data_IF_417227688904
#
_entry.id   IF_417227688904
#
_cell.length_a   1.000
_cell.length_b   1.000
_cell.length_c   1.000
_cell.angle_alpha   90.00
_cell.angle_beta   90.00
_cell.angle_gamma   90.00
#
_symmetry.space_group_name_H-M   'P 1'
#
loop_
_entity.id
_entity.type
_entity.pdbx_description
1 polymer ?
#
# COMPACT_ATOMS: atom_id res chain seq x y z
N UNK A 1 56.73 -9.75 -83.36
CA UNK A 1 55.28 -10.35 -82.85
C UNK A 1 55.00 -10.89 -81.99
N UNK A 2 55.60 -9.56 -81.09
CA UNK A 2 55.52 -9.98 -79.52
C UNK A 2 54.46 -9.51 -78.62
N UNK A 3 53.84 -8.59 -79.31
CA UNK A 3 52.53 -7.87 -78.50
C UNK A 3 51.27 -8.74 -77.66
N UNK A 4 50.88 -9.21 -78.51
CA UNK A 4 49.66 -10.23 -78.28
C UNK A 4 50.02 -11.07 -77.20
N UNK A 5 50.99 -11.74 -76.83
CA UNK A 5 51.18 -12.60 -75.93
C UNK A 5 51.35 -11.84 -74.70
N UNK A 6 52.19 -10.77 -74.51
CA UNK A 6 52.06 -9.90 -73.45
C UNK A 6 50.50 -9.41 -72.89
N UNK A 7 50.01 -8.69 -73.67
CA UNK A 7 48.63 -9.09 -73.07
C UNK A 7 47.83 -9.69 -72.86
N UNK A 8 48.05 -11.05 -73.07
CA UNK A 8 46.86 -12.15 -72.39
C UNK A 8 48.05 -12.72 -71.26
N UNK A 9 48.82 -12.62 -71.10
CA UNK A 9 49.47 -12.97 -69.79
C UNK A 9 49.02 -11.98 -68.90
N UNK A 10 48.98 -10.51 -69.07
CA UNK A 10 48.47 -9.24 -67.92
C UNK A 10 46.92 -9.60 -67.81
N UNK A 11 46.56 -9.84 -68.59
CA UNK A 11 44.65 -10.55 -69.43
C UNK A 11 44.48 -11.47 -67.47
N UNK A 12 45.76 -12.70 -67.80
CA UNK A 12 45.48 -13.82 -67.46
C UNK A 12 46.00 -13.01 -65.56
N UNK A 13 46.91 -11.90 -64.89
CA UNK A 13 46.99 -11.68 -64.17
C UNK A 13 45.83 -10.70 -63.56
N UNK A 14 45.09 -10.01 -64.32
CA UNK A 14 44.47 -8.95 -63.63
C UNK A 14 43.45 -10.07 -63.09
N UNK A 15 42.94 -10.64 -63.90
CA UNK A 15 41.95 -11.99 -63.79
C UNK A 15 41.79 -12.57 -62.60
N UNK A 16 42.89 -12.74 -62.09
CA UNK A 16 43.29 -13.57 -60.66
C UNK A 16 43.58 -12.68 -59.56
N UNK A 17 43.87 -11.69 -59.82
CA UNK A 17 44.31 -10.59 -58.86
C UNK A 17 42.85 -10.31 -58.75
N UNK A 18 41.68 -9.84 -59.48
CA UNK A 18 40.62 -9.77 -59.07
C UNK A 18 39.39 -10.72 -58.60
N UNK A 19 39.67 -11.96 -58.93
CA UNK A 19 39.02 -13.15 -58.16
C UNK A 19 39.78 -13.24 -56.68
N UNK A 20 41.17 -13.46 -56.32
CA UNK A 20 41.49 -13.32 -54.94
C UNK A 20 41.05 -12.19 -54.32
N UNK A 21 41.12 -10.48 -54.81
CA UNK A 21 40.79 -9.76 -54.02
C UNK A 21 38.83 -9.91 -53.53
N UNK A 22 37.88 -10.12 -54.97
CA UNK A 22 36.71 -11.01 -54.29
C UNK A 22 36.42 -11.96 -53.47
N UNK A 23 37.56 -13.37 -53.29
CA UNK A 23 37.50 -13.90 -52.49
C UNK A 23 38.05 -13.26 -51.04
N UNK A 24 38.91 -12.55 -50.79
CA UNK A 24 39.44 -12.43 -49.89
C UNK A 24 37.93 -11.15 -49.04
N UNK A 25 37.43 -10.44 -50.14
CA UNK A 25 36.66 -9.38 -49.81
C UNK A 25 35.18 -10.29 -49.41
N UNK A 26 34.81 -11.24 -49.28
CA UNK A 26 33.86 -12.56 -49.50
C UNK A 26 34.15 -12.92 -47.97
N UNK A 27 35.29 -13.69 -48.36
CA UNK A 27 35.61 -13.81 -46.44
C UNK A 27 36.30 -12.72 -45.67
N UNK A 28 36.16 -11.12 -45.47
CA UNK A 28 35.88 -10.58 -44.54
C UNK A 28 34.52 -10.54 -44.70
N UNK A 29 33.67 -10.28 -45.40
CA UNK A 29 32.00 -10.22 -45.10
C UNK A 29 31.60 -11.33 -44.60
N UNK A 30 32.01 -12.45 -44.82
CA UNK A 30 31.61 -13.53 -43.91
C UNK A 30 32.12 -13.54 -42.35
N UNK A 31 33.87 -13.16 -42.49
CA UNK A 31 34.30 -12.90 -41.31
C UNK A 31 33.54 -11.93 -39.99
N UNK A 32 32.73 -10.75 -40.73
CA UNK A 32 31.92 -9.58 -40.35
C UNK A 32 30.67 -9.81 -40.55
N UNK A 33 29.75 -10.61 -41.22
CA UNK A 33 28.31 -10.77 -41.47
C UNK A 33 27.89 -12.11 -40.28
N UNK A 34 29.03 -12.69 -39.53
CA UNK A 34 29.15 -13.31 -38.17
C UNK A 34 29.54 -12.46 -36.67
N UNK A 35 29.71 -11.45 -37.16
CA UNK A 35 29.77 -10.57 -36.27
C UNK A 35 28.97 -9.65 -35.55
N UNK A 36 27.61 -9.86 -36.56
CA UNK A 36 26.33 -9.43 -36.17
C UNK A 36 25.58 -10.74 -35.56
N UNK A 37 26.05 -11.89 -35.70
CA UNK A 37 24.92 -12.28 -34.41
C UNK A 37 25.81 -11.99 -32.85
N UNK A 38 25.67 -11.21 -32.31
CA UNK A 38 25.57 -10.63 -30.93
C UNK A 38 25.12 -12.11 -30.56
N UNK A 39 26.38 -12.69 -29.32
CA UNK A 39 26.00 -13.47 -28.57
C UNK A 39 25.00 -13.81 -28.36
N UNK A 40 24.54 -14.95 -28.83
CA UNK A 40 22.90 -15.30 -28.56
C UNK A 40 22.62 -14.98 -27.10
N UNK A 41 21.59 -14.10 -26.53
CA UNK A 41 21.46 -13.42 -25.54
C UNK A 41 21.21 -14.72 -24.86
N UNK A 42 21.27 -15.14 -23.99
CA UNK A 42 20.92 -16.19 -23.12
C UNK A 42 19.38 -15.41 -22.54
N UNK A 43 18.12 -16.32 -23.80
CA UNK A 43 16.79 -15.92 -23.50
C UNK A 43 15.92 -16.80 -22.54
N UNK A 44 15.57 -16.53 -21.60
CA UNK A 44 14.88 -17.78 -20.96
C UNK A 44 13.00 -17.21 -20.77
N UNK A 45 12.11 -18.01 -20.97
CA UNK A 45 10.57 -17.84 -21.00
C UNK A 45 10.05 -16.94 -20.10
N UNK A 46 9.76 -16.12 -20.42
CA UNK A 46 8.73 -15.18 -19.31
C UNK A 46 7.26 -14.48 -19.20
N UNK A 47 6.40 -15.03 -19.02
CA UNK A 47 4.90 -14.76 -18.86
C UNK A 47 4.78 -13.38 -18.66
N UNK A 48 3.81 -13.03 -20.22
CA UNK A 48 3.67 -11.67 -20.71
C UNK A 48 2.31 -11.80 -20.57
N UNK A 49 1.40 -10.16 -20.56
CA UNK A 49 0.23 -10.10 -20.45
C UNK A 49 -0.40 -10.12 -22.49
N UNK A 50 -1.13 -10.48 -22.51
CA UNK A 50 -1.74 -10.62 -24.67
C UNK A 50 -2.78 -9.28 -24.98
N UNK A 51 -2.96 -8.86 -23.68
CA UNK A 51 -3.81 -7.45 -23.47
C UNK A 51 -3.43 -6.76 -22.48
N UNK A 52 -4.12 -5.56 -22.19
CA UNK A 52 -4.42 -4.64 -21.28
C UNK A 52 -5.24 -5.59 -20.40
N UNK A 53 -4.94 -5.67 -18.98
CA UNK A 53 -5.73 -6.47 -17.81
C UNK A 53 -6.07 -5.62 -16.53
N UNK A 54 -7.27 -5.30 -16.22
CA UNK A 54 -7.64 -4.41 -15.30
C UNK A 54 -7.19 -5.28 -13.83
N UNK A 55 -6.61 -4.28 -12.47
CA UNK A 55 -6.46 -5.22 -11.17
C UNK A 55 -8.18 -5.78 -11.18
N UNK A 56 -7.80 -7.12 -10.01
CA UNK A 56 -8.97 -7.93 -9.59
C UNK A 56 -9.33 -8.59 -10.84
N UNK A 57 -8.28 -8.80 -11.80
CA UNK A 57 -8.85 -9.93 -12.98
C UNK A 57 -8.14 -11.23 -12.34
N UNK A 58 -9.22 -11.97 -12.50
CA UNK A 58 -8.65 -13.70 -12.24
C UNK A 58 -8.09 -13.76 -13.66
N UNK A 59 -6.39 -14.21 -13.73
CA UNK A 59 -5.97 -14.59 -14.73
C UNK A 59 -5.88 -16.13 -15.47
N UNK A 60 -6.55 -16.20 -16.35
CA UNK A 60 -7.19 -16.94 -17.49
C UNK A 60 -5.95 -17.51 -18.52
N UNK A 61 -5.40 -18.52 -19.17
CA UNK A 61 -4.37 -18.86 -19.64
C UNK A 61 -4.67 -18.22 -21.25
N UNK A 62 -5.91 -17.95 -21.52
CA UNK A 62 -6.06 -16.54 -23.10
C UNK A 62 -5.57 -15.36 -22.81
N UNK A 63 -5.65 -14.97 -21.13
CA UNK A 63 -4.83 -13.41 -20.73
C UNK A 63 -3.35 -13.22 -21.08
N UNK A 64 -3.01 -15.38 -21.10
CA UNK A 64 -1.28 -15.06 -21.10
C UNK A 64 -0.69 -15.84 -21.66
N UNK A 65 0.75 -15.12 -22.55
CA UNK A 65 1.31 -15.97 -23.11
C UNK A 65 3.05 -15.80 -22.59
N UNK A 66 3.49 -16.71 -23.22
CA UNK A 66 5.28 -17.06 -22.79
C UNK A 66 5.59 -16.21 -24.19
N UNK A 67 6.68 -15.43 -23.67
CA UNK A 67 7.40 -14.43 -24.66
C UNK A 67 8.92 -15.18 -24.78
N UNK A 68 9.88 -15.25 -25.13
CA UNK A 68 11.61 -15.51 -25.01
C UNK A 68 12.13 -13.78 -24.75
N UNK A 69 12.86 -13.71 -23.40
CA UNK A 69 13.28 -12.16 -22.71
C UNK A 69 14.64 -12.28 -22.97
N UNK A 70 15.85 -11.54 -23.32
CA UNK A 70 17.14 -11.60 -22.61
C UNK A 70 16.80 -11.59 -21.28
N UNK A 71 18.39 -12.18 -20.58
CA UNK A 71 18.83 -12.90 -19.18
C UNK A 71 18.73 -11.07 -19.09
N UNK A 72 19.43 -10.22 -19.61
CA UNK A 72 19.99 -8.49 -19.00
C UNK A 72 18.89 -7.68 -18.95
N UNK A 73 17.46 -8.37 -19.25
CA UNK A 73 16.61 -7.66 -18.95
C UNK A 73 15.16 -8.17 -18.58
N UNK A 74 15.45 -9.31 -17.88
CA UNK A 74 14.88 -10.08 -16.39
C UNK A 74 14.35 -9.72 -15.32
N UNK A 75 13.55 -9.74 -14.84
CA UNK A 75 12.97 -9.35 -13.39
C UNK A 75 13.57 -9.97 -12.55
N UNK A 76 13.73 -9.76 -11.65
CA UNK A 76 14.44 -10.76 -10.28
C UNK A 76 13.67 -12.13 -9.69
N UNK A 77 12.43 -11.66 -9.80
CA UNK A 77 11.30 -12.63 -9.72
C UNK A 77 10.41 -13.07 -10.90
N UNK A 78 9.83 -14.06 -11.47
CA UNK A 78 9.00 -14.21 -12.16
C UNK A 78 8.42 -15.43 -12.71
N UNK A 79 7.34 -15.48 -13.55
CA UNK A 79 6.74 -16.95 -13.42
C UNK A 79 7.45 -17.54 -14.70
N UNK A 80 7.44 -18.84 -15.16
CA UNK A 80 7.83 -19.43 -16.39
C UNK A 80 6.83 -20.02 -16.94
N UNK A 81 6.04 -20.37 -16.38
CA UNK A 81 4.97 -21.18 -17.37
C UNK A 81 3.44 -20.08 -17.36
N UNK A 82 2.65 -20.45 -17.66
CA UNK A 82 1.26 -19.64 -16.92
C UNK A 82 0.60 -20.74 -16.33
N UNK A 83 0.79 -21.73 -16.56
CA UNK A 83 0.04 -23.00 -14.96
C UNK A 83 0.57 -22.31 -13.70
N UNK A 84 1.65 -21.72 -13.51
CA UNK A 84 2.04 -21.61 -12.17
C UNK A 84 1.11 -20.06 -11.58
N UNK A 85 0.46 -19.41 -12.14
CA UNK A 85 -0.20 -18.18 -12.44
C UNK A 85 -1.97 -18.05 -12.58
N UNK A 86 -2.18 -19.25 -12.96
CA UNK A 86 -3.50 -19.75 -13.47
C UNK A 86 -4.30 -19.64 -11.99
N UNK A 87 -5.49 -18.61 -12.70
CA UNK A 87 -6.74 -18.70 -11.47
C UNK A 87 -6.53 -17.57 -10.78
N UNK A 88 -4.63 -17.15 -10.56
CA UNK A 88 -4.38 -16.35 -9.32
C UNK A 88 -5.51 -14.45 -9.68
N UNK A 89 -5.35 -13.88 -8.81
CA UNK A 89 -5.61 -12.72 -9.41
C UNK A 89 -4.66 -11.05 -9.55
N UNK A 90 -4.95 -10.61 -9.99
CA UNK A 90 -4.26 -9.07 -10.17
C UNK A 90 -4.35 -8.40 -8.92
N UNK A 91 -2.83 -8.07 -8.66
CA UNK A 91 -3.43 -6.83 -7.51
C UNK A 91 -3.14 -5.23 -8.07
N UNK A 92 -2.81 -5.31 -9.39
CA UNK A 92 -2.59 -3.78 -10.08
C UNK A 92 -2.86 -4.27 -11.24
N UNK A 93 -3.01 -2.97 -12.32
CA UNK A 93 -3.79 -3.33 -13.65
C UNK A 93 -2.30 -3.53 -14.93
N UNK A 94 -2.11 -4.29 -15.41
CA UNK A 94 -0.94 -4.85 -16.30
C UNK A 94 -1.29 -4.56 -17.97
N UNK A 95 -0.39 -3.62 -18.37
CA UNK A 95 -0.32 -3.61 -20.00
C UNK A 95 0.13 -4.84 -20.97
N UNK A 96 -0.18 -4.74 -22.30
CA UNK A 96 0.20 -5.75 -22.88
C UNK A 96 1.22 -5.84 -23.30
N UNK A 97 1.84 -6.72 -23.26
CA UNK A 97 3.08 -7.06 -23.20
C UNK A 97 4.05 -7.34 -21.97
N UNK A 98 3.69 -6.95 -20.87
CA UNK A 98 3.99 -6.71 -19.78
C UNK A 98 4.66 -7.93 -19.19
N UNK A 99 5.74 -7.74 -18.49
CA UNK A 99 5.97 -9.09 -17.76
C UNK A 99 5.31 -9.44 -15.91
N UNK A 100 5.05 -10.86 -16.22
CA UNK A 100 3.84 -10.89 -14.84
C UNK A 100 4.93 -11.26 -14.12
N UNK A 101 4.85 -10.17 -13.01
CA UNK A 101 5.98 -10.49 -11.79
C UNK A 101 4.63 -11.03 -10.40
N UNK A 102 5.32 -11.40 -9.39
CA UNK A 102 4.70 -11.75 -8.11
C UNK A 102 4.22 -10.45 -7.46
N UNK A 103 5.13 -9.55 -7.64
CA UNK A 103 4.26 -8.16 -6.84
C UNK A 103 2.69 -7.62 -7.56
N UNK A 104 2.81 -7.91 -9.01
CA UNK A 104 1.04 -7.54 -9.87
C UNK A 104 0.28 -8.70 -9.33
N UNK A 105 0.30 -9.80 -8.57
CA UNK A 105 -0.30 -10.79 -8.16
C UNK A 105 -0.66 -10.36 -6.97
N UNK A 106 -1.86 -10.56 -6.84
CA UNK A 106 -2.94 -10.88 -5.38
C UNK A 106 -2.19 -11.58 -4.47
N UNK A 107 -2.22 -11.42 -3.12
CA UNK A 107 -1.89 -12.54 -2.09
C UNK A 107 -3.05 -13.94 -2.70
N UNK A 108 -2.04 -15.22 -2.36
CA UNK A 108 -2.94 -16.36 -2.50
C UNK A 108 -4.37 -16.56 -1.45
N UNK A 109 -4.43 -15.42 -0.85
CA UNK A 109 -5.94 -15.13 -0.27
C UNK A 109 -6.66 -14.34 -0.73
N UNK A 110 -6.04 -13.93 -1.87
CA UNK A 110 -6.95 -12.62 -2.86
C UNK A 110 -7.95 -13.52 -4.17
N UNK A 111 -7.71 -14.83 -4.12
CA UNK A 111 -7.75 -15.46 -5.35
C UNK A 111 -9.67 -15.96 -5.28
N UNK A 112 -10.31 -15.69 -4.05
CA UNK A 112 -11.45 -15.88 -3.63
C UNK A 112 -12.24 -14.67 -3.42
N UNK A 113 -11.90 -13.44 -3.84
CA UNK A 113 -12.45 -12.02 -3.26
C UNK A 113 -12.02 -11.93 -1.83
N UNK A 114 -12.58 -10.74 -0.74
CA UNK A 114 -12.65 -10.52 0.37
C UNK A 114 -12.60 -11.64 1.31
N UNK A 115 -14.21 -12.05 0.78
CA UNK A 115 -14.46 -13.72 0.92
C UNK A 115 -13.44 -14.61 1.31
N UNK A 116 -12.31 -14.85 0.78
CA UNK A 116 -11.41 -15.69 0.94
C UNK A 116 -10.27 -15.19 2.43
N UNK A 117 -10.09 -14.04 2.56
CA UNK A 117 -9.31 -13.43 3.54
C UNK A 117 -10.08 -13.81 4.63
N UNK A 118 -11.63 -13.47 5.25
CA UNK A 118 -12.08 -13.48 6.04
C UNK A 118 -12.14 -14.67 7.07
N UNK A 119 -11.20 -14.52 7.98
CA UNK A 119 -11.47 -15.91 9.25
C UNK A 119 -13.05 -16.45 9.49
N UNK A 120 -12.78 -17.87 9.46
CA UNK A 120 -14.42 -18.74 9.95
C UNK A 120 -15.00 -18.06 10.86
N UNK A 121 -16.14 -17.60 10.79
CA UNK A 121 -16.88 -16.89 12.02
C UNK A 121 -16.81 -15.33 11.70
N UNK A 122 -16.21 -14.44 10.87
CA UNK A 122 -16.14 -13.47 11.21
C UNK A 122 -16.55 -12.61 9.67
N UNK A 123 -16.94 -11.55 9.82
CA UNK A 123 -17.57 -10.72 8.59
C UNK A 123 -16.75 -9.63 8.33
N UNK A 124 -16.43 -9.48 6.75
CA UNK A 124 -16.00 -8.09 6.24
C UNK A 124 -17.32 -6.67 6.42
N UNK A 125 -16.72 -5.85 6.80
CA UNK A 125 -17.67 -4.86 7.02
C UNK A 125 -16.68 -3.23 6.10
N UNK A 126 -17.33 -2.77 5.55
CA UNK A 126 -17.01 -1.32 4.69
C UNK A 126 -17.47 -0.15 5.82
N UNK A 127 -16.69 0.66 6.35
CA UNK A 127 -16.72 1.54 6.95
C UNK A 127 -16.22 3.13 6.36
N UNK A 128 -16.71 4.03 6.74
CA UNK A 128 -16.84 5.55 6.15
C UNK A 128 -15.35 5.60 7.23
N UNK A 129 -14.57 6.24 7.23
CA UNK A 129 -13.80 6.83 7.57
C UNK A 129 -13.53 8.57 7.43
N UNK A 130 -13.32 9.24 8.40
CA UNK A 130 -12.48 10.66 8.20
C UNK A 130 -11.68 11.16 8.16
N UNK A 131 -10.79 11.50 6.72
CA UNK A 131 -9.66 11.86 6.13
C UNK A 131 -8.69 12.38 7.32
N UNK A 132 -9.29 13.25 8.61
CA UNK A 132 -8.47 14.61 9.14
C UNK A 132 -7.73 14.15 9.81
N UNK A 133 -7.82 12.97 10.77
CA UNK A 133 -7.05 12.50 12.04
C UNK A 133 -6.08 11.59 11.90
N UNK A 134 -5.42 11.79 10.98
CA UNK A 134 -4.28 10.88 11.26
C UNK A 134 -3.44 9.57 10.02
N UNK A 135 -4.01 10.02 8.37
CA UNK A 135 -3.71 8.26 8.28
C UNK A 135 -4.19 8.74 6.54
N UNK A 136 -3.49 9.71 6.28
CA UNK A 136 -3.53 9.97 4.90
C UNK A 136 -2.98 8.88 3.94
N UNK A 137 -3.50 7.30 3.33
CA UNK A 137 -3.17 6.73 2.87
C UNK A 137 -1.91 5.86 3.51
N UNK A 138 -2.17 5.43 5.44
CA UNK A 138 -0.75 4.76 6.18
C UNK A 138 -1.68 3.81 6.26
N UNK A 139 -2.78 3.58 6.68
CA UNK A 139 -3.46 2.13 6.83
C UNK A 139 -3.49 1.30 5.53
N UNK A 140 -2.89 0.28 5.51
CA UNK A 140 -3.06 -0.76 4.87
C UNK A 140 -3.91 -2.14 4.79
N UNK A 141 -4.14 -2.53 3.51
CA UNK A 141 -4.46 -4.43 4.25
C UNK A 141 -3.34 -5.43 5.25
N UNK A 142 -3.79 -5.94 6.34
CA UNK A 142 -3.25 -6.34 6.80
C UNK A 142 -2.79 -5.51 8.04
N UNK A 143 -3.17 -3.97 8.15
CA UNK A 143 -2.63 -3.68 9.46
C UNK A 143 -4.00 -3.92 10.63
N UNK A 144 -3.66 -3.17 12.02
CA UNK A 144 -4.29 -3.22 13.34
C UNK A 144 -5.03 -1.80 13.86
N UNK A 145 -5.98 -1.79 13.51
CA UNK A 145 -6.71 -0.63 14.10
C UNK A 145 -7.49 -0.39 15.20
N UNK A 146 -7.57 0.17 16.12
CA UNK A 146 -8.48 0.81 17.12
C UNK A 146 -9.67 1.81 16.31
N UNK A 147 -10.72 1.23 16.40
CA UNK A 147 -12.35 1.93 16.38
C UNK A 147 -12.86 2.92 17.29
N UNK A 148 -12.66 4.12 17.38
CA UNK A 148 -13.11 5.34 17.80
C UNK A 148 -14.67 5.71 16.89
N UNK A 149 -15.03 5.98 18.40
CA UNK A 149 -16.82 6.75 17.83
C UNK A 149 -16.61 8.00 18.83
N UNK A 150 -16.98 9.38 18.36
CA UNK A 150 -17.35 10.54 18.84
C UNK A 150 -19.15 10.48 18.60
N UNK A 151 -19.74 10.26 19.48
CA UNK A 151 -21.04 10.52 19.87
C UNK A 151 -21.80 11.15 21.09
N UNK A 152 -22.77 11.81 20.61
CA UNK A 152 -23.89 12.69 21.52
C UNK A 152 -24.13 11.73 23.01
N UNK A 153 -23.73 12.28 23.99
CA UNK A 153 -24.14 11.69 25.37
C UNK A 153 -24.94 12.73 26.13
N UNK A 154 -26.10 12.08 26.60
CA UNK A 154 -27.37 12.67 27.53
C UNK A 154 -28.40 13.17 26.30
N UNK A 155 -29.18 13.98 26.93
CA UNK A 155 -30.52 14.23 26.02
C UNK A 155 -30.02 15.79 25.49
N UNK A 156 -28.93 15.82 25.92
CA UNK A 156 -28.17 17.31 25.03
C UNK A 156 -26.75 16.83 23.84
N UNK A 157 -27.39 17.36 22.18
CA UNK A 157 -26.71 17.37 21.59
C UNK A 157 -25.48 17.64 21.70
N UNK A 158 -25.06 18.98 22.40
CA UNK A 158 -24.20 19.43 22.66
C UNK A 158 -22.81 18.86 22.95
N UNK A 159 -23.18 18.15 23.87
CA UNK A 159 -22.34 16.69 25.09
C UNK A 159 -21.87 15.44 23.66
N UNK A 160 -21.15 16.02 23.43
CA UNK A 160 -20.32 14.41 22.69
C UNK A 160 -18.99 13.85 23.52
N UNK A 161 -19.34 13.10 23.70
CA UNK A 161 -17.84 11.74 24.45
C UNK A 161 -17.59 11.24 22.81
N UNK A 162 -16.17 11.17 23.14
CA UNK A 162 -15.46 10.27 22.31
C UNK A 162 -14.82 9.10 23.28
N UNK A 163 -15.16 7.94 22.42
CA UNK A 163 -14.52 6.53 23.34
C UNK A 163 -14.34 4.81 22.25
N UNK A 164 -13.25 4.69 22.64
CA UNK A 164 -12.82 3.26 21.73
C UNK A 164 -13.82 2.25 21.81
N UNK A 165 -14.71 2.16 20.52
CA UNK A 165 -15.76 1.26 20.36
C UNK A 165 -14.95 -0.08 20.37
N UNK A 166 -14.16 -0.43 19.54
CA UNK A 166 -13.05 -1.83 19.33
C UNK A 166 -11.51 -1.41 19.58
N UNK A 167 -10.84 -2.69 19.85
CA UNK A 167 -9.44 -2.54 19.51
C UNK A 167 -8.48 -3.58 18.63
N UNK A 168 -7.47 -3.88 18.22
CA UNK A 168 -7.06 -4.43 17.32
C UNK A 168 -8.15 -5.28 16.32
N UNK A 169 -8.27 -3.99 15.47
CA UNK A 169 -9.47 -4.94 14.52
C UNK A 169 -8.36 -4.95 13.04
N UNK A 170 -8.82 -6.17 12.37
CA UNK A 170 -8.02 -6.43 11.22
C UNK A 170 -8.49 -5.23 9.79
N UNK A 171 -7.64 -4.59 9.15
CA UNK A 171 -7.95 -3.88 8.28
C UNK A 171 -7.74 -4.81 7.03
N UNK A 172 -8.83 -5.41 6.10
CA UNK A 172 -9.13 -6.19 4.80
C UNK A 172 -8.52 -5.11 3.51
N UNK A 173 -9.24 -4.22 3.60
CA UNK A 173 -9.22 -3.44 2.31
C UNK A 173 -8.79 -1.86 2.83
N UNK A 174 -8.41 -0.97 1.85
CA UNK A 174 -8.58 0.19 1.97
C UNK A 174 -8.38 0.72 0.90
N UNK A 175 -9.92 1.76 0.77
CA UNK A 175 -9.78 2.52 -0.39
C UNK A 175 -10.24 3.99 -0.70
N UNK A 176 -10.69 4.47 -1.78
CA UNK A 176 -11.29 5.86 -1.78
C UNK A 176 -12.58 5.79 -2.94
N UNK A 177 -13.66 6.30 -2.11
CA UNK A 177 -14.62 6.39 -3.38
C UNK A 177 -14.89 7.86 -4.07
N UNK A 178 -14.46 8.01 -5.13
CA UNK A 178 -14.92 9.31 -5.30
C UNK A 178 -16.06 9.64 -5.31
N UNK A 179 -17.22 10.26 -4.79
CA UNK A 179 -18.56 10.61 -5.14
C UNK A 179 -18.20 11.22 -6.17
N UNK A 180 -19.55 10.88 -7.64
CA UNK A 180 -19.33 10.73 -8.70
C UNK A 180 -18.82 12.74 -9.28
N UNK A 181 -17.92 12.44 -10.61
CA UNK A 181 -17.86 13.77 -11.07
C UNK A 181 -18.78 14.60 -11.23
N UNK A 182 -20.10 14.54 -11.03
CA UNK A 182 -21.24 15.58 -11.11
C UNK A 182 -21.23 16.82 -10.19
N UNK A 183 -20.65 16.66 -8.79
CA UNK A 183 -20.82 17.36 -7.51
C UNK A 183 -19.32 18.03 -7.76
N UNK A 184 -19.52 19.39 -7.99
CA UNK A 184 -18.09 20.29 -8.16
C UNK A 184 -17.81 20.09 -7.12
N UNK A 185 -17.57 19.33 -6.16
CA UNK A 185 -16.76 19.59 -4.56
C UNK A 185 -17.18 18.27 -3.45
N UNK A 186 -16.71 17.26 -4.57
CA UNK A 186 -16.48 15.67 -4.51
C UNK A 186 -15.59 15.71 -3.02
N UNK A 187 -15.78 15.22 -1.64
CA UNK A 187 -15.05 15.05 -0.59
C UNK A 187 -14.84 13.73 -1.00
N UNK A 188 -13.56 13.46 -0.76
CA UNK A 188 -12.78 11.96 -0.64
C UNK A 188 -13.09 11.38 0.30
N UNK A 189 -14.08 10.17 -0.02
CA UNK A 189 -14.57 9.44 1.02
C UNK A 189 -13.20 8.61 1.38
N UNK A 190 -12.58 8.03 2.59
CA UNK A 190 -11.67 6.95 2.70
C UNK A 190 -13.14 5.66 3.06
N UNK A 191 -12.60 4.55 2.77
CA UNK A 191 -13.80 3.46 3.05
C UNK A 191 -12.57 2.63 3.50
N UNK A 192 -12.73 2.05 4.41
CA UNK A 192 -11.86 0.64 4.79
C UNK A 192 -12.61 -0.28 5.05
N UNK A 193 -12.52 -1.68 4.70
CA UNK A 193 -13.30 -2.63 4.99
C UNK A 193 -12.05 -3.45 6.40
N UNK A 194 -12.86 -3.96 7.17
CA UNK A 194 -12.57 -3.82 8.60
C UNK A 194 -13.10 -6.26 8.94
N UNK A 195 -12.14 -6.56 9.57
CA UNK A 195 -12.71 -8.39 9.98
C UNK A 195 -12.88 -7.89 11.69
N UNK A 196 -14.33 -8.70 10.83
CA UNK A 196 -15.15 -8.02 12.49
C UNK A 196 -16.06 -9.56 12.93
N UNK A 197 -16.15 -9.78 14.19
CA UNK A 197 -17.02 -10.65 14.58
C UNK A 197 -18.55 -10.01 14.46
N UNK A 198 -20.00 -11.07 14.29
CA UNK A 198 -21.15 -10.51 14.18
C UNK A 198 -21.28 -9.55 15.72
N UNK A 199 -20.69 -9.53 16.45
CA UNK A 199 -21.08 -8.72 17.77
C UNK A 199 -20.00 -7.00 17.58
N UNK A 200 -19.05 -7.09 17.14
CA UNK A 200 -18.32 -6.00 16.97
C UNK A 200 -19.09 -5.49 15.97
N UNK A 201 -19.70 -6.58 14.23
CA UNK A 201 -20.30 -5.76 13.47
C UNK A 201 -21.51 -4.67 13.92
N UNK A 202 -22.01 -5.16 14.92
CA UNK A 202 -23.30 -4.55 15.60
C UNK A 202 -22.85 -3.38 16.12
N UNK A 203 -21.96 -3.21 16.76
CA UNK A 203 -21.23 -2.31 17.64
C UNK A 203 -21.11 -1.12 16.62
N UNK A 204 -20.32 -1.68 15.63
CA UNK A 204 -19.60 -0.76 14.15
C UNK A 204 -20.90 -0.02 13.75
N UNK A 205 -21.96 -0.74 13.34
CA UNK A 205 -23.43 -0.18 12.24
C UNK A 205 -23.62 0.74 13.29
N UNK A 206 -24.13 0.47 14.74
CA UNK A 206 -24.84 1.50 15.58
C UNK A 206 -23.81 2.60 15.72
N UNK A 207 -22.47 2.60 15.78
CA UNK A 207 -21.49 3.52 16.16
C UNK A 207 -21.67 4.83 14.80
N UNK A 208 -21.13 3.94 13.55
CA UNK A 208 -21.41 4.38 12.28
C UNK A 208 -22.72 5.37 11.94
N UNK A 209 -23.92 4.92 12.57
CA UNK A 209 -24.99 5.75 12.42
C UNK A 209 -25.60 6.82 13.22
N UNK A 210 -25.18 6.66 14.29
CA UNK A 210 -25.18 7.65 15.47
C UNK A 210 -24.42 8.36 15.40
N UNK A 211 -23.03 8.56 14.76
CA UNK A 211 -21.48 9.70 15.36
C UNK A 211 -20.47 9.34 14.17
N UNK A 212 -19.42 10.09 14.67
CA UNK A 212 -18.56 9.91 13.56
C UNK A 212 -17.23 8.75 13.82
N UNK A 213 -16.91 7.75 13.36
CA UNK A 213 -15.66 7.07 13.57
C UNK A 213 -14.53 7.77 13.21
N UNK A 214 -13.65 6.98 13.79
CA UNK A 214 -12.38 7.56 13.74
C UNK A 214 -11.57 5.92 14.29
N UNK A 215 -10.45 6.22 13.11
CA UNK A 215 -9.03 5.21 13.37
C UNK A 215 -8.06 5.43 13.50
N UNK A 216 -7.18 4.76 15.02
CA UNK A 216 -6.06 5.18 15.30
C UNK A 216 -5.36 3.76 14.79
N UNK A 217 -4.18 3.77 13.96
CA UNK A 217 -3.32 2.89 14.09
C UNK A 217 -2.71 1.91 15.05
N UNK A 218 -2.64 1.18 15.22
CA UNK A 218 -2.33 0.20 16.30
C UNK A 218 -1.57 -0.60 15.95
N UNK A 219 0.22 -0.71 16.86
CA UNK A 219 1.13 -1.21 16.50
C UNK A 219 1.53 -2.91 16.56
N UNK A 220 1.48 -3.30 15.60
CA UNK A 220 1.70 -4.75 15.10
C UNK A 220 1.57 -5.83 16.37
N UNK A 221 2.91 -5.39 17.09
CA UNK A 221 3.12 -6.10 18.85
C UNK A 221 2.23 -5.60 19.84
N UNK A 222 1.84 -4.69 19.50
CA UNK A 222 0.95 -4.19 20.61
C UNK A 222 -0.47 -5.09 20.42
N UNK A 223 -0.44 -6.49 21.33
CA UNK A 223 -1.80 -6.75 22.01
C UNK A 223 -2.67 -6.90 23.11
N UNK A 224 -2.46 -6.16 24.02
CA UNK A 224 -2.60 -5.56 25.21
C UNK A 224 -4.07 -4.68 25.26
N UNK A 225 -5.42 -5.35 25.69
CA UNK A 225 -6.44 -4.48 25.76
C UNK A 225 -6.06 -3.19 26.09
N UNK A 226 -6.49 -2.48 26.18
CA UNK A 226 -6.90 -1.03 27.16
C UNK A 226 -7.91 -0.37 27.28
N UNK A 227 -8.57 -0.65 28.58
CA UNK A 227 -9.76 -0.32 29.00
C UNK A 227 -9.47 1.75 29.26
N UNK A 228 -10.46 2.17 28.18
CA UNK A 228 -10.39 3.52 28.68
C UNK A 228 -12.06 4.27 29.16
N UNK A 229 -12.09 5.04 29.93
CA UNK A 229 -12.95 5.85 29.99
C UNK A 229 -14.31 6.71 28.82
N UNK A 230 -12.98 7.16 28.18
CA UNK A 230 -13.47 7.88 26.70
C UNK A 230 -13.12 9.33 27.24
N UNK A 231 -13.38 10.62 26.44
CA UNK A 231 -12.80 11.75 26.65
C UNK A 231 -14.36 12.56 25.77
N UNK A 232 -14.61 13.12 26.89
CA UNK A 232 -15.10 14.45 26.75
C UNK A 232 -14.38 15.96 26.03
N UNK A 233 -15.15 16.93 25.79
CA UNK A 233 -14.50 18.35 25.51
C UNK A 233 -14.04 18.62 26.75
N UNK A 234 -14.33 18.86 28.00
CA UNK A 234 -13.66 19.25 29.11
C UNK A 234 -12.40 18.51 29.21
N UNK A 235 -12.29 17.17 29.47
CA UNK A 235 -11.41 16.47 29.41
C UNK A 235 -10.12 16.41 28.42
N UNK A 236 -10.92 16.38 26.99
CA UNK A 236 -9.58 16.64 26.82
C UNK A 236 -8.93 18.31 26.09
N UNK A 237 -9.67 18.90 26.47
CA UNK A 237 -8.91 20.38 26.71
C UNK A 237 -8.30 20.73 28.15
N UNK A 238 -8.47 19.80 29.34
CA UNK A 238 -7.85 19.46 30.44
C UNK A 238 -6.67 19.34 30.58
N UNK A 239 -6.21 18.05 29.32
CA UNK A 239 -5.09 16.91 29.71
C UNK A 239 -3.34 17.78 29.26
N UNK A 240 -3.45 19.20 29.26
CA UNK A 240 -2.50 19.86 29.49
C UNK A 240 -2.70 21.35 30.12
N UNK A 241 -3.56 21.54 31.06
CA UNK A 241 -3.48 22.40 32.23
C UNK A 241 -2.46 22.20 32.97
N UNK A 242 -1.36 22.81 32.99
CA UNK A 242 -0.75 23.07 34.39
C UNK A 242 -1.60 22.82 35.32
N UNK A 243 -1.07 21.90 36.05
CA UNK A 243 -2.18 21.67 36.96
C UNK A 243 -2.06 23.10 38.07
N UNK A 244 -2.89 23.80 38.74
CA UNK A 244 -3.08 24.78 39.38
C UNK A 244 -2.43 24.58 40.34
N UNK A 245 -1.11 24.40 40.64
CA UNK A 245 -0.47 24.44 41.91
C UNK A 245 -1.78 25.00 42.80
N UNK A 246 -2.14 24.48 43.67
CA UNK A 246 -3.25 24.62 44.79
C UNK A 246 -2.29 25.79 46.09
N UNK A 247 -2.04 26.54 45.56
CA UNK A 247 -1.35 27.09 46.47
C UNK A 247 -2.24 27.42 47.88
N UNK A 248 -1.58 26.39 48.97
CA UNK A 248 -1.98 25.72 50.11
C UNK A 248 -3.29 26.23 50.13
N UNK A 249 -3.96 25.36 50.25
CA UNK A 249 -5.43 25.35 51.30
C UNK A 249 -4.80 25.70 52.80
N UNK A 250 -5.62 27.31 52.76
CA UNK A 250 -5.92 27.43 54.31
C UNK A 250 -6.22 26.94 55.23
N UNK A 251 -5.76 26.07 56.01
CA UNK A 251 -6.13 25.08 57.06
C UNK A 251 -7.26 25.87 57.19
N UNK A 252 -8.63 25.53 57.52
CA UNK A 252 -9.35 26.28 58.88
C UNK A 252 -8.69 26.42 59.99
N UNK A 253 -8.37 27.54 60.56
CA UNK A 253 -8.06 27.80 61.76
C UNK A 253 -7.76 29.26 61.68
N UNK A 254 -8.31 30.43 61.58
CA UNK A 254 -7.37 31.35 61.39
C UNK A 254 -7.08 31.44 62.92
N UNK A 255 -5.50 31.83 62.61
CA UNK A 255 -4.76 31.98 63.60
C UNK A 255 -4.43 33.36 63.07
N UNK A 256 -4.73 34.44 64.41
CA UNK A 256 -3.60 35.49 64.47
C UNK A 256 -2.51 35.66 65.06
N UNK A 257 -1.59 36.14 64.96
CA UNK A 257 -0.43 36.35 65.61
C UNK A 257 -0.62 37.97 66.34
N UNK A 258 -0.79 38.14 67.64
CA UNK A 258 -1.15 39.73 67.88
C UNK A 258 0.41 39.74 68.62
N UNK A 259 1.15 40.77 68.45
CA UNK A 259 2.37 41.44 69.07
C UNK A 259 1.62 42.95 69.56
N UNK A 260 2.25 42.47 70.94
CA UNK A 260 2.14 43.93 72.11
C UNK A 260 3.52 43.85 72.69
N UNK A 261 3.99 44.51 72.19
CA UNK A 261 5.46 45.34 72.58
C UNK A 261 6.48 43.79 72.61
N UNK A 262 7.17 43.31 73.30
CA UNK A 262 8.19 42.47 73.30
C UNK A 262 8.24 40.82 72.92
N UNK A 263 6.11 40.65 73.28
CA UNK A 263 5.70 39.54 73.64
C UNK A 263 4.70 39.06 72.38
N UNK A 264 4.98 38.32 71.72
CA UNK A 264 4.23 37.57 70.50
C UNK A 264 3.33 36.59 70.93
N UNK A 265 2.06 36.18 70.57
CA UNK A 265 0.75 35.20 71.23
C UNK A 265 0.10 35.17 69.89
N UNK A 266 -0.14 33.74 69.66
CA UNK A 266 -1.01 33.31 68.70
C UNK A 266 -2.37 32.83 69.33
N UNK A 267 -3.66 33.02 68.54
CA UNK A 267 -4.78 32.97 68.97
C UNK A 267 -5.72 32.55 67.61
N UNK A 268 -5.84 30.86 68.05
CA UNK A 268 -6.65 30.19 66.88
C UNK A 268 -7.87 30.36 67.11
N UNK A 269 -8.93 30.81 66.11
CA UNK A 269 -10.25 30.66 66.07
C UNK A 269 -10.91 29.61 65.47
#
# INVERSE_FOLDING_TARGET
MNGSLKSIVQLGIALLLALSAGILVFQWMQAKGTAGRGQAAKTAPLVVATRELPAGTKLAPDMLRIQSYPETMMPAQRYATVKEVEGRILASSMSANEPLTPSRLAGEAAAGGISAVITHGKRAMAVKGNKVMGLAGLVRPGNMVDVLVTLPVGKDDSKTMTKVVLENVPVLAAGSQMANEKDEGGQHADIYTLELTPQESEKVALASTQGTLHFALRNASDTETVLTEGADARTALASYRTARVARGGHGSGNTVEIITGSKRSQVTF
#
